data_IF_313988416780
#
_entry.id   IF_313988416780
#
_cell.length_a   1.000
_cell.length_b   1.000
_cell.length_c   1.000
_cell.angle_alpha   90.00
_cell.angle_beta   90.00
_cell.angle_gamma   90.00
#
_symmetry.space_group_name_H-M   'P 1'
#
loop_
_entity.id
_entity.type
_entity.pdbx_description
1 polymer ?
#
# COMPACT_ATOMS: atom_id res chain seq x y z
N UNK A 1 20.95 -49.68 11.14
CA UNK A 1 21.38 -48.01 12.01
C UNK A 1 22.03 -47.68 11.03
N UNK A 2 20.80 -46.61 10.47
CA UNK A 2 22.08 -45.58 9.70
C UNK A 2 22.76 -44.22 10.42
N UNK A 3 24.08 -44.19 10.33
CA UNK A 3 24.76 -43.16 11.42
C UNK A 3 24.04 -41.78 11.64
N UNK A 4 23.40 -40.94 12.22
CA UNK A 4 23.16 -39.33 12.48
C UNK A 4 24.29 -38.85 11.86
N UNK A 5 25.47 -39.20 11.46
CA UNK A 5 26.34 -38.29 11.28
C UNK A 5 26.45 -38.08 9.67
N UNK A 6 25.62 -39.37 9.21
CA UNK A 6 25.44 -39.36 7.71
C UNK A 6 24.79 -37.89 7.12
N UNK A 7 23.76 -37.71 7.93
CA UNK A 7 22.48 -36.87 7.29
C UNK A 7 22.79 -35.14 7.52
N UNK A 8 24.26 -35.69 8.24
CA UNK A 8 24.73 -33.58 8.30
C UNK A 8 25.71 -33.13 6.96
N UNK A 9 25.80 -34.04 6.42
CA UNK A 9 26.64 -33.57 4.94
C UNK A 9 25.84 -33.41 3.73
N UNK A 10 24.38 -33.90 3.80
CA UNK A 10 23.81 -33.63 2.81
C UNK A 10 22.41 -32.32 3.06
N UNK A 11 22.55 -31.31 3.38
CA UNK A 11 21.89 -30.64 3.97
C UNK A 11 20.40 -30.84 4.31
N UNK A 12 20.19 -31.24 5.16
CA UNK A 12 18.71 -31.65 5.78
C UNK A 12 19.03 -31.10 7.42
N UNK A 13 20.25 -30.43 7.55
CA UNK A 13 20.31 -29.08 9.00
C UNK A 13 19.28 -28.30 8.53
N UNK A 14 18.27 -27.88 7.43
CA UNK A 14 18.19 -26.47 7.22
C UNK A 14 16.73 -26.69 7.43
N UNK A 15 15.96 -28.17 7.55
CA UNK A 15 14.62 -28.75 7.31
C UNK A 15 14.21 -28.19 9.07
N UNK A 16 14.29 -29.02 9.85
CA UNK A 16 14.41 -28.94 11.53
C UNK A 16 14.15 -27.52 11.60
N UNK A 17 14.58 -26.03 11.38
CA UNK A 17 14.43 -24.88 11.37
C UNK A 17 12.94 -24.57 10.87
N UNK A 18 13.09 -24.96 9.73
CA UNK A 18 11.58 -24.78 9.18
C UNK A 18 10.75 -25.22 9.84
N UNK A 19 10.20 -26.55 10.09
CA UNK A 19 9.67 -27.19 11.09
C UNK A 19 8.90 -26.38 12.32
N UNK A 20 10.28 -25.86 13.14
CA UNK A 20 10.15 -24.78 14.17
C UNK A 20 9.43 -23.75 13.76
N UNK A 21 9.52 -23.03 12.66
CA UNK A 21 9.29 -21.98 12.35
C UNK A 21 7.79 -22.18 11.50
N UNK A 22 7.07 -23.34 10.96
CA UNK A 22 6.13 -23.50 10.77
C UNK A 22 4.96 -23.54 12.16
N UNK A 23 5.69 -24.58 12.99
CA UNK A 23 5.28 -24.82 14.08
C UNK A 23 4.61 -23.35 15.05
N UNK A 24 5.54 -22.46 15.24
CA UNK A 24 5.39 -21.13 15.66
C UNK A 24 4.75 -20.26 14.73
N UNK A 25 4.27 -20.32 13.34
CA UNK A 25 2.98 -19.81 12.74
C UNK A 25 1.95 -20.05 13.00
N UNK A 26 2.08 -21.87 13.24
CA UNK A 26 0.73 -22.16 13.07
C UNK A 26 0.00 -21.91 14.55
N UNK A 27 0.94 -21.53 15.74
CA UNK A 27 0.76 -21.25 16.76
C UNK A 27 0.05 -19.99 16.97
N UNK A 28 0.89 -19.06 16.10
CA UNK A 28 0.37 -17.33 16.22
C UNK A 28 -1.02 -17.13 15.17
N UNK A 29 -0.73 -17.85 14.19
CA UNK A 29 -2.05 -18.08 12.92
C UNK A 29 -3.37 -18.30 14.42
N UNK A 30 -3.20 -19.73 15.04
CA UNK A 30 -4.32 -20.02 16.02
C UNK A 30 -4.45 -19.10 17.14
N UNK A 31 -3.56 -18.43 17.19
CA UNK A 31 -3.53 -17.12 18.76
C UNK A 31 -4.65 -15.90 17.90
N UNK A 32 -4.55 -15.54 16.12
CA UNK A 32 -4.49 -14.84 15.83
C UNK A 32 -6.49 -15.04 15.63
N UNK A 33 -6.64 -15.99 15.29
CA UNK A 33 -8.19 -16.99 15.08
C UNK A 33 -8.58 -16.47 15.81
N UNK A 34 -8.38 -17.07 17.12
CA UNK A 34 -8.66 -16.86 18.52
C UNK A 34 -9.38 -15.64 19.00
N UNK A 35 -8.26 -14.37 18.42
CA UNK A 35 -8.49 -13.02 18.62
C UNK A 35 -9.49 -12.46 17.36
N UNK A 36 -9.65 -13.16 16.44
CA UNK A 36 -10.51 -12.93 15.55
C UNK A 36 -12.19 -12.64 15.80
N UNK A 37 -12.37 -13.81 17.15
CA UNK A 37 -13.46 -14.42 17.69
C UNK A 37 -14.09 -13.49 18.71
N UNK A 38 -13.35 -12.37 18.85
CA UNK A 38 -13.92 -11.28 19.82
C UNK A 38 -15.26 -10.87 19.06
N UNK A 39 -16.05 -10.56 20.09
CA UNK A 39 -17.39 -9.61 19.34
C UNK A 39 -16.93 -8.48 19.34
N UNK A 40 -15.88 -7.44 19.81
CA UNK A 40 -15.62 -6.11 20.73
C UNK A 40 -14.20 -5.63 20.62
N UNK A 41 -13.69 -4.92 19.45
CA UNK A 41 -12.49 -4.28 19.42
C UNK A 41 -12.64 -2.95 19.58
N UNK A 42 -13.46 -2.45 20.91
CA UNK A 42 -13.12 -1.23 20.92
C UNK A 42 -12.00 -0.80 21.96
N UNK A 43 -11.39 -1.47 22.84
CA UNK A 43 -10.59 -1.65 23.93
C UNK A 43 -9.29 -1.72 23.04
N UNK A 44 -9.08 -2.54 22.13
CA UNK A 44 -7.89 -2.69 20.87
C UNK A 44 -7.93 -1.96 20.71
N UNK A 45 -8.71 -0.75 19.86
CA UNK A 45 -8.61 -0.05 19.07
C UNK A 45 -8.37 1.10 20.03
N UNK A 46 -8.88 1.66 21.36
CA UNK A 46 -8.27 2.61 22.10
C UNK A 46 -6.63 2.30 22.10
N UNK A 47 -6.28 1.10 22.10
CA UNK A 47 -4.69 0.79 22.54
C UNK A 47 -4.12 0.73 20.79
N UNK A 48 -4.44 0.79 20.26
CA UNK A 48 -4.27 1.38 18.89
C UNK A 48 -3.61 2.54 19.14
N UNK A 49 -4.59 3.36 18.85
CA UNK A 49 -4.66 4.84 19.22
C UNK A 49 -3.16 5.64 20.63
N UNK A 50 -3.44 5.12 21.39
CA UNK A 50 -2.39 5.17 22.40
C UNK A 50 -1.02 4.84 21.77
N UNK A 51 -0.45 3.94 21.17
CA UNK A 51 0.46 3.19 20.65
C UNK A 51 0.62 4.23 19.21
N UNK A 52 0.13 5.05 18.44
CA UNK A 52 -0.17 5.76 17.79
C UNK A 52 0.34 7.43 18.12
N UNK A 53 -0.47 7.34 19.35
CA UNK A 53 -0.11 8.84 19.91
C UNK A 53 1.06 9.25 20.16
N UNK A 54 1.92 8.03 21.02
CA UNK A 54 3.03 7.95 21.78
C UNK A 54 3.97 8.01 20.62
N UNK A 55 5.19 8.87 20.96
CA UNK A 55 6.25 9.36 19.93
C UNK A 55 7.47 7.84 20.46
N UNK A 56 7.67 7.47 21.41
CA UNK A 56 8.29 6.84 21.66
C UNK A 56 7.46 4.95 21.59
N UNK A 57 6.76 4.75 20.74
CA UNK A 57 6.53 3.85 20.41
C UNK A 57 7.32 3.16 19.10
N UNK A 58 7.33 1.43 19.95
CA UNK A 58 8.07 0.93 19.21
C UNK A 58 7.39 0.19 17.81
N UNK A 59 8.34 1.22 16.76
CA UNK A 59 7.72 0.74 15.11
C UNK A 59 7.06 -0.32 14.74
N UNK A 60 7.74 -1.33 14.94
CA UNK A 60 7.70 -3.09 14.61
C UNK A 60 6.03 -3.10 15.55
N UNK A 61 6.17 -2.85 16.47
CA UNK A 61 4.43 -2.85 17.32
C UNK A 61 3.25 -2.29 16.73
N UNK A 62 3.99 -1.27 16.13
CA UNK A 62 2.79 -0.52 15.37
C UNK A 62 2.42 -1.54 13.93
N UNK A 63 3.58 -1.90 13.52
CA UNK A 63 2.87 -2.36 11.80
C UNK A 63 2.44 -3.88 12.56
N UNK A 64 2.64 -4.75 13.41
CA UNK A 64 2.26 -5.76 13.94
C UNK A 64 0.92 -5.38 14.12
N UNK A 65 0.17 -4.43 15.32
CA UNK A 65 -1.02 -4.41 15.93
C UNK A 65 -1.72 -4.12 14.72
N UNK A 66 -1.02 -2.97 13.69
CA UNK A 66 -2.14 -2.28 12.43
C UNK A 66 -2.62 -3.39 11.87
N UNK A 67 -1.39 -4.56 11.71
CA UNK A 67 -1.81 -5.77 10.46
C UNK A 67 -2.34 -6.67 11.38
N UNK A 68 -2.63 -6.78 12.84
CA UNK A 68 -3.61 -7.94 12.49
C UNK A 68 -4.70 -7.20 13.09
N UNK A 69 -5.22 -5.88 13.25
CA UNK A 69 -6.40 -5.21 13.13
C UNK A 69 -7.36 -5.06 12.19
N UNK A 70 -6.19 -4.65 10.89
CA UNK A 70 -6.93 -4.53 9.31
C UNK A 70 -7.02 -6.18 9.39
N UNK A 71 -6.86 -6.81 9.58
CA UNK A 71 -7.04 -8.33 9.09
C UNK A 71 -8.72 -9.07 10.35
N UNK A 72 -8.63 -8.52 11.13
CA UNK A 72 -9.87 -8.92 11.74
C UNK A 72 -10.80 -8.31 11.88
N UNK A 73 -10.81 -6.99 11.85
CA UNK A 73 -11.96 -5.89 11.97
C UNK A 73 -13.18 -5.90 10.60
N UNK A 74 -14.28 -6.40 11.13
CA UNK A 74 -15.45 -7.01 10.14
C UNK A 74 -16.59 -5.83 10.28
N UNK A 75 -16.50 -4.65 11.68
CA UNK A 75 -17.72 -3.88 11.52
C UNK A 75 -17.47 -3.30 10.94
N UNK A 76 -18.59 -2.44 9.94
CA UNK A 76 -17.85 -0.89 9.48
C UNK A 76 -17.62 0.29 10.29
N UNK A 77 -18.21 0.47 11.58
CA UNK A 77 -18.14 1.41 12.46
C UNK A 77 -16.42 1.32 12.78
N UNK A 78 -16.30 0.27 13.06
CA UNK A 78 -14.92 -0.54 13.60
C UNK A 78 -13.82 0.03 12.74
N UNK A 79 -13.70 -0.26 11.68
CA UNK A 79 -13.41 -0.46 10.35
C UNK A 79 -13.29 0.96 9.95
N UNK A 80 -14.27 1.64 9.98
CA UNK A 80 -14.07 3.50 10.25
C UNK A 80 -13.05 4.14 10.73
N UNK A 81 -13.21 3.82 12.02
CA UNK A 81 -12.55 4.23 12.76
C UNK A 81 -10.87 3.97 13.37
N UNK A 82 -10.64 2.83 12.37
CA UNK A 82 -9.38 2.02 12.53
C UNK A 82 -8.71 3.00 11.57
N UNK A 83 -9.25 3.13 10.03
CA UNK A 83 -8.50 3.82 8.62
C UNK A 83 -8.20 5.34 9.63
N UNK A 84 -9.24 5.99 9.86
CA UNK A 84 -9.39 7.07 10.15
C UNK A 84 -7.99 7.32 11.49
N UNK A 85 -8.02 6.55 12.14
CA UNK A 85 -6.68 6.59 12.81
C UNK A 85 -5.10 6.70 12.46
N UNK A 86 -5.32 5.19 11.71
CA UNK A 86 -4.11 5.09 10.86
C UNK A 86 -4.16 5.91 9.32
N UNK A 87 -4.78 6.66 9.00
CA UNK A 87 -4.57 7.77 7.92
C UNK A 87 -4.29 9.07 8.55
N UNK A 88 -4.34 9.50 9.79
CA UNK A 88 -4.42 10.76 10.63
C UNK A 88 -2.86 10.29 11.17
N UNK A 89 -2.44 9.15 11.32
CA UNK A 89 -0.76 9.10 12.04
C UNK A 89 -0.27 8.90 10.78
N UNK A 90 -0.38 8.61 9.70
CA UNK A 90 0.20 8.33 8.00
C UNK A 90 0.00 9.79 7.59
N UNK A 91 -1.35 10.48 7.74
CA UNK A 91 -0.43 12.21 7.16
C UNK A 91 0.23 13.02 8.48
N UNK A 92 -0.01 12.86 9.62
CA UNK A 92 1.14 13.89 10.34
C UNK A 92 2.53 13.23 10.47
N UNK A 93 2.68 12.14 9.98
CA UNK A 93 4.45 11.50 9.79
C UNK A 93 4.78 11.62 8.54
N UNK A 94 3.65 11.89 7.48
CA UNK A 94 4.48 11.82 6.05
C UNK A 94 5.24 12.94 5.52
N UNK A 95 5.61 14.17 6.50
CA UNK A 95 6.78 14.67 6.24
C UNK A 95 8.45 14.76 6.90
N UNK A 96 8.22 13.48 7.21
CA UNK A 96 8.87 12.88 8.12
C UNK A 96 9.83 11.80 7.51
N UNK A 97 10.90 12.20 6.40
CA UNK A 97 11.78 10.94 6.05
C UNK A 97 12.08 9.45 6.23
N UNK A 98 12.19 9.92 8.06
CA UNK A 98 12.73 8.69 8.82
C UNK A 98 11.75 7.88 8.95
N UNK A 99 10.26 8.36 9.24
CA UNK A 99 9.21 7.37 9.33
C UNK A 99 8.42 6.83 7.86
N UNK A 100 9.14 6.91 6.84
CA UNK A 100 8.84 6.52 5.40
C UNK A 100 8.53 5.01 5.27
N UNK A 101 9.51 4.17 6.10
CA UNK A 101 9.26 2.49 5.66
C UNK A 101 8.34 2.48 6.65
N UNK A 102 8.18 2.76 7.69
CA UNK A 102 6.70 2.66 8.72
C UNK A 102 5.44 3.11 8.06
N UNK A 103 5.54 4.43 7.03
CA UNK A 103 4.45 4.67 6.87
C UNK A 103 4.00 3.54 5.29
N UNK A 104 5.04 3.59 4.69
CA UNK A 104 5.10 2.08 3.12
C UNK A 104 4.92 0.77 3.73
N UNK A 105 5.18 0.80 4.88
CA UNK A 105 4.18 -0.47 5.54
C UNK A 105 2.55 -0.17 6.05
N UNK A 106 2.30 0.67 6.59
CA UNK A 106 0.89 1.00 7.15
C UNK A 106 0.06 1.25 5.69
N UNK A 107 0.62 1.84 5.13
CA UNK A 107 -0.05 2.18 3.65
C UNK A 107 -0.88 0.75 2.83
N UNK A 108 0.76 -0.21 2.53
CA UNK A 108 0.54 -1.33 2.29
C UNK A 108 -1.10 -2.06 3.12
N UNK A 109 -0.30 -2.16 4.33
CA UNK A 109 -1.47 -2.84 5.55
C UNK A 109 -3.34 -2.37 4.93
N UNK A 110 -3.12 -0.86 4.88
CA UNK A 110 -4.94 -0.54 4.88
C UNK A 110 -5.24 -1.00 3.35
N UNK A 111 -4.78 -0.89 2.19
CA UNK A 111 -5.11 -0.42 0.92
C UNK A 111 -4.94 -2.07 0.37
N UNK A 112 -4.61 -2.85 1.03
CA UNK A 112 -5.29 -4.19 0.66
C UNK A 112 -6.77 -4.37 0.49
N UNK A 113 -7.45 -3.93 1.24
CA UNK A 113 -8.76 -3.97 1.70
C UNK A 113 -9.77 -3.30 0.66
N UNK A 114 -11.35 -4.06 0.83
CA UNK A 114 -12.48 -3.64 0.01
C UNK A 114 -12.81 -2.06 0.04
N UNK A 115 -12.13 -1.04 0.76
CA UNK A 115 -12.51 0.12 0.98
C UNK A 115 -11.36 1.36 0.06
N UNK A 116 -12.00 2.15 -0.93
CA UNK A 116 -11.46 3.04 -0.93
C UNK A 116 -10.55 3.73 -0.65
N UNK A 117 -9.31 3.83 -0.17
CA UNK A 117 -8.61 4.61 0.69
C UNK A 117 -7.24 5.32 -0.20
N UNK A 118 -7.35 6.59 -0.48
CA UNK A 118 -6.79 7.54 -1.72
C UNK A 118 -5.54 7.66 -0.45
N UNK A 119 -4.70 7.15 -0.43
CA UNK A 119 -2.96 7.18 0.30
C UNK A 119 -2.08 7.13 -0.96
N UNK A 120 -2.21 7.57 -2.04
CA UNK A 120 -1.39 7.83 -3.09
C UNK A 120 -0.85 8.48 -2.73
N UNK A 121 -2.04 9.87 -2.55
CA UNK A 121 -0.97 11.54 -1.95
C UNK A 121 0.32 11.08 -1.15
N UNK A 122 0.00 10.43 -0.26
CA UNK A 122 1.03 10.50 0.86
C UNK A 122 2.77 9.51 0.17
N UNK A 123 2.00 8.70 -0.74
CA UNK A 123 3.01 7.99 -1.00
C UNK A 123 3.52 8.97 -1.83
N UNK A 124 3.29 10.54 -2.51
CA UNK A 124 4.12 11.07 -3.41
C UNK A 124 4.55 12.05 -2.40
N UNK A 125 4.17 12.08 -1.56
CA UNK A 125 4.64 13.08 -0.58
C UNK A 125 5.94 12.51 -0.13
N UNK A 126 6.12 11.36 0.27
CA UNK A 126 7.05 10.59 0.65
C UNK A 126 8.39 10.58 -0.31
N UNK A 127 7.78 10.20 -1.75
CA UNK A 127 8.42 10.01 -3.34
C UNK A 127 9.46 11.46 -3.32
N UNK A 128 8.75 12.71 -3.04
CA UNK A 128 9.29 14.09 -3.27
C UNK A 128 10.22 14.11 -2.00
N UNK A 129 10.31 13.34 -1.02
CA UNK A 129 11.66 13.80 -0.16
C UNK A 129 12.88 12.94 -0.42
N UNK A 130 12.27 11.87 -0.85
CA UNK A 130 13.72 10.56 -1.29
C UNK A 130 14.26 11.22 -2.50
N UNK A 131 13.35 11.76 -3.64
CA UNK A 131 14.01 11.94 -4.57
C UNK A 131 15.16 13.66 -4.59
N UNK A 132 14.51 14.53 -3.50
CA UNK A 132 15.16 15.38 -2.99
C UNK A 132 16.13 15.34 -2.75
N UNK A 133 16.09 14.31 -1.98
CA UNK A 133 17.55 13.53 -1.28
C UNK A 133 18.34 12.64 -2.17
N UNK A 134 18.05 11.88 -2.63
CA UNK A 134 18.58 11.12 -3.69
C UNK A 134 20.20 11.99 -4.60
N UNK A 135 19.45 13.36 -4.86
CA UNK A 135 20.52 14.74 -5.30
C UNK A 135 21.40 14.74 -4.88
N UNK A 136 21.60 14.56 -3.15
CA UNK A 136 22.50 14.59 -2.80
C UNK A 136 23.32 13.24 -2.08
N UNK A 137 22.62 11.92 -2.10
CA UNK A 137 23.20 10.91 -1.55
C UNK A 137 24.55 10.52 -2.62
N UNK A 138 25.02 9.96 -1.84
CA UNK A 138 26.72 9.43 -1.82
C UNK A 138 26.46 7.79 -2.16
N UNK A 139 27.15 7.37 -3.26
CA UNK A 139 27.58 6.04 -3.07
C UNK A 139 27.92 5.55 -2.36
N UNK A 140 27.80 4.68 -1.35
CA UNK A 140 28.85 4.13 0.23
C UNK A 140 28.77 2.51 -0.72
N UNK A 141 28.18 1.49 0.42
CA UNK A 141 27.79 0.30 0.56
C UNK A 141 26.76 0.08 -0.37
N UNK A 142 27.05 -0.88 -1.17
CA UNK A 142 25.66 -1.82 -1.77
C UNK A 142 25.23 -2.79 -0.41
N UNK A 143 24.25 -2.34 -0.14
CA UNK A 143 23.40 -2.88 1.00
C UNK A 143 22.06 -4.00 0.21
N UNK A 144 21.72 -4.68 0.35
CA UNK A 144 20.17 -5.36 0.33
C UNK A 144 19.41 -4.75 1.45
N UNK A 145 18.37 -4.48 1.01
CA UNK A 145 17.15 -3.63 2.52
C UNK A 145 15.93 -4.01 2.21
N UNK A 146 14.94 -4.17 3.00
CA UNK A 146 13.74 -4.58 3.16
C UNK A 146 12.51 -3.66 3.89
N UNK A 147 11.76 -3.86 3.60
CA UNK A 147 10.44 -3.18 4.83
C UNK A 147 10.15 -3.43 5.89
N UNK A 148 11.33 -4.91 6.29
CA UNK A 148 11.37 -4.82 7.94
C UNK A 148 12.66 -4.00 8.44
N UNK A 149 12.93 -3.55 8.06
CA UNK A 149 14.10 -2.78 8.13
C UNK A 149 13.41 -1.16 8.59
N UNK A 150 12.83 -1.03 9.66
CA UNK A 150 12.07 0.05 10.35
C UNK A 150 12.55 0.89 10.80
N UNK A 151 13.72 0.89 10.85
CA UNK A 151 14.73 1.74 11.42
C UNK A 151 15.67 2.74 10.05
N UNK A 152 14.91 4.11 10.22
CA UNK A 152 15.94 4.75 9.26
C UNK A 152 16.82 5.70 10.25
N UNK A 153 18.24 5.44 9.38
CA UNK A 153 19.77 6.23 10.23
C UNK A 153 19.61 7.57 9.52
N UNK A 154 20.38 8.48 9.37
CA UNK A 154 21.31 9.69 8.62
C UNK A 154 22.08 9.01 7.82
N UNK A 155 22.66 7.95 8.10
CA UNK A 155 23.65 7.11 7.32
C UNK A 155 22.60 6.59 5.84
N UNK A 156 21.87 6.14 6.36
CA UNK A 156 21.18 5.40 5.52
C UNK A 156 20.54 6.34 4.28
N UNK A 157 19.89 7.40 4.77
CA UNK A 157 19.62 8.34 3.70
C UNK A 157 20.44 9.10 3.36
N UNK A 158 21.97 9.08 3.32
CA UNK A 158 23.03 9.80 2.36
C UNK A 158 23.14 7.77 1.29
N UNK A 159 23.02 7.24 1.49
CA UNK A 159 23.46 6.18 0.74
C UNK A 159 22.27 5.82 -0.24
N UNK A 160 22.71 6.17 -1.79
CA UNK A 160 22.27 6.00 -2.47
C UNK A 160 21.13 5.21 -2.88
N UNK A 161 21.59 3.80 -2.56
CA UNK A 161 20.71 2.12 -2.41
C UNK A 161 19.82 2.11 -1.86
N UNK A 162 19.88 2.97 -0.68
CA UNK A 162 18.91 3.07 0.30
C UNK A 162 17.42 3.85 -0.66
N UNK A 163 17.80 4.97 -1.18
CA UNK A 163 17.06 6.07 -1.74
C UNK A 163 16.53 5.16 -2.67
N UNK A 164 17.33 4.50 -3.40
CA UNK A 164 16.69 3.82 -4.44
C UNK A 164 15.59 2.27 -4.41
N UNK A 165 15.81 1.87 -3.07
CA UNK A 165 15.15 1.06 -2.94
C UNK A 165 13.74 1.75 -2.26
N UNK A 166 13.95 2.59 -1.73
CA UNK A 166 12.67 3.16 -1.05
C UNK A 166 11.69 3.81 -2.14
N UNK A 167 12.43 4.20 -3.15
CA UNK A 167 11.60 5.21 -4.40
C UNK A 167 11.06 4.10 -4.87
N UNK A 168 11.63 2.70 -4.93
CA UNK A 168 11.68 1.77 -6.02
C UNK A 168 9.62 0.94 -5.68
N UNK A 169 9.91 0.92 -3.95
CA UNK A 169 8.77 0.16 -2.95
C UNK A 169 7.66 1.63 -3.00
N UNK A 170 8.21 2.69 -3.16
CA UNK A 170 6.79 3.47 -3.42
C UNK A 170 6.11 3.60 -4.66
N UNK A 171 6.97 3.42 -5.78
CA UNK A 171 6.65 3.38 -7.56
C UNK A 171 5.52 2.53 -7.42
N UNK A 172 6.04 1.50 -6.87
CA UNK A 172 5.43 -0.09 -7.01
C UNK A 172 3.97 -0.06 -6.22
N UNK A 173 3.86 0.49 -5.23
CA UNK A 173 3.03 1.22 -4.27
C UNK A 173 1.80 1.73 -5.36
N UNK A 174 2.11 3.01 -5.54
CA UNK A 174 1.68 3.41 -6.33
C UNK A 174 0.84 2.63 -7.34
N UNK A 175 1.69 2.25 -8.12
CA UNK A 175 1.17 1.24 -9.32
C UNK A 175 0.25 0.17 -8.96
N UNK A 176 0.59 -0.16 -7.86
CA UNK A 176 -0.81 -0.82 -6.78
C UNK A 176 -1.68 -0.50 -6.97
N UNK A 177 -1.97 0.62 -6.52
CA UNK A 177 -3.23 1.48 -5.59
C UNK A 177 -3.89 2.23 -7.03
N UNK A 178 -3.22 2.22 -8.18
CA UNK A 178 -3.76 3.05 -9.63
C UNK A 178 -4.08 2.05 -9.80
N UNK A 179 -3.48 0.83 -10.32
CA UNK A 179 -4.26 -0.98 -10.49
C UNK A 179 -5.81 -0.86 -10.03
N UNK A 180 -5.58 -1.17 -8.61
CA UNK A 180 -6.71 -1.31 -7.55
C UNK A 180 -7.98 -0.60 -8.07
N UNK A 181 -8.01 0.63 -7.89
CA UNK A 181 -9.00 1.57 -8.43
C UNK A 181 -9.43 1.78 -10.43
N UNK A 182 -8.22 0.77 -10.82
CA UNK A 182 -8.93 0.67 -12.36
C UNK A 182 -9.89 0.96 -13.32
N UNK A 183 -10.64 0.12 -12.74
CA UNK A 183 -11.93 0.44 -12.84
C UNK A 183 -13.25 0.98 -12.68
N UNK A 184 -12.80 2.24 -11.34
CA UNK A 184 -13.41 2.64 -10.73
C UNK A 184 -14.30 4.43 -11.57
N UNK A 185 -14.98 4.64 -11.50
CA UNK A 185 -15.26 5.62 -12.45
C UNK A 185 -15.02 6.94 -12.49
N UNK A 186 -14.42 7.20 -11.34
CA UNK A 186 -13.72 8.30 -11.06
C UNK A 186 -12.09 8.23 -11.39
N UNK A 187 -11.22 7.05 -11.43
CA UNK A 187 -10.18 6.68 -11.86
C UNK A 187 -9.46 7.61 -12.62
N UNK A 188 -10.18 8.58 -13.87
CA UNK A 188 -9.66 9.67 -14.56
C UNK A 188 -9.48 10.90 -13.78
N UNK A 189 -9.70 10.71 -12.83
CA UNK A 189 -9.49 12.21 -12.14
C UNK A 189 -8.81 12.55 -11.06
N UNK A 190 -8.46 10.96 -10.49
CA UNK A 190 -7.36 10.43 -9.93
C UNK A 190 -6.28 10.20 -10.38
N UNK A 191 -6.27 9.67 -11.75
CA UNK A 191 -5.15 9.65 -12.91
C UNK A 191 -4.73 10.99 -13.40
N UNK A 192 -5.46 11.98 -13.62
CA UNK A 192 -5.11 13.22 -13.73
C UNK A 192 -4.34 13.22 -12.72
N UNK A 193 -4.59 13.80 -11.42
CA UNK A 193 -3.81 14.36 -10.16
C UNK A 193 -2.32 13.62 -10.14
N UNK A 194 -2.57 12.29 -9.97
CA UNK A 194 -1.11 11.10 -10.07
C UNK A 194 -0.20 11.42 -10.77
N UNK A 195 -0.95 11.56 -12.30
CA UNK A 195 0.05 11.55 -13.94
C UNK A 195 0.36 13.28 -13.43
N UNK A 196 0.28 14.15 -12.75
CA UNK A 196 0.51 15.73 -12.74
C UNK A 196 2.02 15.87 -12.06
N UNK A 197 1.50 14.94 -10.63
CA UNK A 197 2.58 15.58 -9.65
C UNK A 197 3.54 14.66 -10.17
N UNK A 198 3.82 13.32 -10.53
CA UNK A 198 4.78 12.19 -11.27
C UNK A 198 5.20 13.22 -12.40
N UNK A 199 4.79 14.19 -13.06
CA UNK A 199 5.35 14.60 -14.22
C UNK A 199 6.10 15.81 -13.58
N UNK A 200 6.19 16.41 -12.03
CA UNK A 200 7.02 17.27 -11.49
C UNK A 200 8.48 16.64 -11.44
N UNK A 201 8.10 15.45 -11.38
CA UNK A 201 9.52 14.44 -11.05
C UNK A 201 10.29 13.92 -11.99
N UNK A 202 10.53 14.79 -13.59
CA UNK A 202 11.23 14.01 -14.39
C UNK A 202 12.71 14.36 -14.28
N UNK A 203 13.54 14.64 -13.50
CA UNK A 203 14.81 15.16 -13.27
C UNK A 203 15.83 14.15 -12.68
N UNK A 204 15.32 12.80 -12.44
CA UNK A 204 15.84 11.65 -11.72
C UNK A 204 16.33 10.24 -12.75
N UNK A 205 17.06 9.12 -12.15
CA UNK A 205 17.26 8.09 -12.93
C UNK A 205 16.12 7.27 -12.87
N UNK A 206 15.22 7.72 -12.42
CA UNK A 206 13.70 7.04 -12.38
C UNK A 206 12.76 7.47 -13.16
N UNK A 207 12.88 8.26 -14.35
CA UNK A 207 12.61 9.15 -15.50
C UNK A 207 11.89 8.13 -16.36
N UNK A 208 12.36 7.57 -16.94
CA UNK A 208 11.88 6.06 -17.34
C UNK A 208 11.22 5.25 -17.27
N UNK A 209 10.91 4.75 -15.72
CA UNK A 209 9.82 4.14 -14.98
C UNK A 209 8.51 5.27 -14.91
N UNK A 210 9.22 6.22 -14.32
CA UNK A 210 7.95 7.48 -14.25
C UNK A 210 7.24 7.53 -15.47
N UNK A 211 7.99 7.56 -16.77
CA UNK A 211 7.14 7.93 -17.57
C UNK A 211 6.42 6.80 -18.37
N UNK A 212 6.85 5.82 -18.05
CA UNK A 212 5.75 4.17 -18.34
C UNK A 212 4.81 4.57 -17.63
N UNK A 213 4.64 4.58 -16.18
CA UNK A 213 3.53 4.53 -15.10
C UNK A 213 2.56 6.19 -15.52
N UNK A 214 3.13 6.95 -15.99
CA UNK A 214 2.67 8.01 -16.42
C UNK A 214 1.56 7.52 -17.65
N UNK A 215 2.52 6.87 -18.52
CA UNK A 215 1.44 5.99 -19.93
C UNK A 215 0.38 5.37 -19.38
N UNK A 216 0.85 4.05 -18.64
CA UNK A 216 0.30 3.07 -18.42
C UNK A 216 -1.51 4.11 -17.66
N UNK A 217 -1.14 5.07 -16.99
CA UNK A 217 -2.33 5.82 -15.91
C UNK A 217 -3.11 6.30 -16.71
N UNK A 218 -2.18 6.94 -18.02
CA UNK A 218 -3.22 8.14 -18.82
C UNK A 218 -4.50 7.23 -19.65
N UNK A 219 -3.16 5.91 -20.06
CA UNK A 219 -4.53 4.82 -21.57
C UNK A 219 -5.57 4.81 -20.75
N UNK A 220 -5.36 4.15 -19.50
CA UNK A 220 -6.75 3.49 -18.47
C UNK A 220 -7.49 4.65 -18.20
N UNK A 221 -7.41 6.23 -17.96
CA UNK A 221 -8.08 7.21 -17.86
C UNK A 221 -8.96 7.40 -18.57
N UNK A 222 -8.43 7.65 -20.51
CA UNK A 222 -8.63 7.26 -21.35
C UNK A 222 -9.68 6.50 -21.77
N UNK A 223 -9.70 5.28 -21.52
CA UNK A 223 -10.44 3.89 -21.76
C UNK A 223 -11.69 3.79 -20.70
N UNK A 224 -11.47 4.88 -19.61
CA UNK A 224 -12.02 4.51 -18.49
C UNK A 224 -13.66 5.65 -18.91
N UNK A 225 -12.95 6.98 -19.36
CA UNK A 225 -13.49 8.21 -19.69
C UNK A 225 -14.10 8.20 -20.77
N UNK A 226 -13.99 7.06 -22.09
CA UNK A 226 -14.32 6.53 -23.50
C UNK A 226 -16.13 5.55 -22.99
N UNK A 227 -15.68 4.66 -21.78
CA UNK A 227 -16.55 3.91 -20.99
C UNK A 227 -17.64 4.72 -20.22
N UNK A 228 -17.45 6.13 -19.72
CA UNK A 228 -18.16 6.78 -19.22
C UNK A 228 -18.94 7.58 -20.50
N UNK A 229 -18.45 7.69 -21.06
CA UNK A 229 -19.13 8.56 -22.11
C UNK A 229 -20.54 7.78 -22.94
N UNK A 230 -19.84 6.34 -23.35
CA UNK A 230 -21.07 5.17 -23.71
C UNK A 230 -22.23 4.59 -22.88
N UNK A 231 -21.77 4.57 -21.60
CA UNK A 231 -22.86 4.53 -20.71
C UNK A 231 -24.00 5.57 -20.55
N UNK A 232 -23.26 7.28 -20.03
CA UNK A 232 -23.89 8.01 -20.69
C UNK A 232 -24.83 8.65 -21.91
N UNK A 233 -24.36 8.03 -23.00
CA UNK A 233 -25.18 8.31 -24.03
C UNK A 233 -26.36 7.03 -24.19
N UNK A 234 -25.93 5.65 -23.62
CA UNK A 234 -27.10 4.74 -23.43
C UNK A 234 -28.10 4.71 -22.39
N UNK A 235 -28.17 5.87 -21.97
CA UNK A 235 -28.43 6.50 -20.25
C UNK A 235 -29.66 7.69 -20.62
N UNK A 236 -29.41 8.54 -21.66
CA UNK A 236 -29.67 9.53 -22.51
C UNK A 236 -31.11 9.35 -23.26
N UNK A 237 -32.11 8.95 -22.58
CA UNK A 237 -33.48 8.35 -23.28
C UNK A 237 -34.61 9.93 -23.07
N UNK A 238 -34.57 10.85 -21.61
CA UNK A 238 -35.31 11.71 -21.36
C UNK A 238 -34.15 12.77 -20.89
N UNK A 239 -34.46 13.96 -21.42
CA UNK A 239 -34.12 15.76 -20.46
C UNK A 239 -32.56 15.75 -20.55
N UNK A 240 -31.88 16.31 -21.38
CA UNK A 240 -30.89 17.00 -21.41
C UNK A 240 -30.21 17.61 -20.21
N UNK A 241 -30.14 17.57 -18.97
CA UNK A 241 -29.51 17.96 -17.78
C UNK A 241 -28.37 16.95 -17.91
N UNK A 242 -26.53 17.58 -17.69
CA UNK A 242 -25.93 16.58 -16.62
C UNK A 242 -26.87 15.86 -15.85
N UNK A 243 -26.37 14.42 -16.19
CA UNK A 243 -27.15 13.56 -15.16
C UNK A 243 -25.16 13.04 -14.20
N UNK A 244 -25.79 13.25 -12.72
CA UNK A 244 -24.56 12.46 -12.11
C UNK A 244 -24.67 11.12 -11.77
N UNK A 245 -24.02 10.47 -11.42
CA UNK A 245 -24.08 8.96 -11.43
C UNK A 245 -24.59 8.80 -9.64
N UNK A 246 -25.77 7.86 -9.88
CA UNK A 246 -25.75 7.65 -8.36
C UNK A 246 -25.05 6.59 -8.36
N UNK A 247 -25.01 6.14 -7.09
CA UNK A 247 -24.10 4.74 -6.67
C UNK A 247 -23.81 3.80 -7.02
N UNK A 248 -25.49 3.22 -7.43
CA UNK A 248 -25.64 2.16 -7.76
C UNK A 248 -25.15 1.82 -9.53
N UNK A 249 -25.35 3.36 -9.43
CA UNK A 249 -24.81 2.81 -11.10
C UNK A 249 -23.06 2.97 -11.20
N UNK A 250 -22.90 3.90 -10.24
CA UNK A 250 -21.39 3.70 -10.41
C UNK A 250 -20.84 2.40 -10.27
N UNK A 251 -21.29 1.56 -8.98
CA UNK A 251 -20.94 0.35 -8.57
C UNK A 251 -21.58 -1.12 -10.36
N UNK A 252 -22.56 -0.81 -10.70
CA UNK A 252 -22.58 -1.28 -12.04
C UNK A 252 -21.58 -0.64 -12.85
N UNK A 253 -21.23 0.38 -13.29
CA UNK A 253 -20.37 0.68 -13.88
C UNK A 253 -18.87 0.02 -13.80
N UNK A 254 -18.68 -0.05 -13.11
CA UNK A 254 -17.28 -0.54 -12.32
C UNK A 254 -17.32 -2.41 -12.72
N UNK A 255 -18.70 -3.17 -12.03
CA UNK A 255 -18.75 -4.60 -12.73
C UNK A 255 -18.14 -4.49 -13.97
N UNK A 256 -18.75 -4.02 -15.06
CA UNK A 256 -19.39 -4.14 -16.29
C UNK A 256 -17.91 -3.93 -16.65
N UNK A 257 -17.11 -2.79 -16.56
CA UNK A 257 -15.94 -2.66 -17.28
C UNK A 257 -14.66 -3.90 -16.29
N UNK A 258 -14.91 -4.26 -15.19
CA UNK A 258 -14.32 -5.49 -15.06
C UNK A 258 -14.70 -6.43 -15.56
N UNK A 259 -15.81 -6.69 -16.20
CA UNK A 259 -15.82 -8.16 -17.38
C UNK A 259 -14.97 -7.69 -18.37
N UNK A 260 -15.06 -6.94 -18.67
CA UNK A 260 -14.78 -6.48 -20.31
C UNK A 260 -12.97 -6.27 -20.25
N UNK A 261 -12.44 -6.43 -19.05
CA UNK A 261 -11.01 -6.48 -19.03
C UNK A 261 -10.85 -7.72 -18.68
N UNK A 262 -11.59 -8.39 -18.16
CA UNK A 262 -11.30 -9.90 -18.03
C UNK A 262 -11.44 -10.88 -19.32
N UNK A 263 -11.80 -10.73 -20.39
CA UNK A 263 -12.56 -10.67 -21.45
C UNK A 263 -11.50 -10.50 -22.38
N UNK A 264 -10.36 -9.48 -22.74
CA UNK A 264 -9.57 -9.55 -23.51
C UNK A 264 -8.10 -9.30 -22.93
#
# INVERSE_FOLDING_TARGET
MNNIDDLKDNGLLNLTHLYEYVDVIDILEGKIYKFAQKDNFAEDLKILREILERDDSEKLRIVFYTKILAKILKKPNELKLFYAMVIEFIDRKSSNIKESILLINLIKIITNRKYFISTVFNLMQILHLYLKNLATAKETVKKQYYLDDLKVSNDSLKNIHFNSFVINEILVEIQNQMNLYSTNIGYPEIAFIVTKELRKMKGSEFKEVIAQYIKEFTDNAEFIEEKRKEWLSSKTGENGKKREFSYDEAMRFEKNIKMEKELN
#
